data_IF_901390040148
#
_entry.id   IF_901390040148
#
_cell.length_a   1.000
_cell.length_b   1.000
_cell.length_c   1.000
_cell.angle_alpha   90.00
_cell.angle_beta   90.00
_cell.angle_gamma   90.00
#
_symmetry.space_group_name_H-M   'P 1'
#
loop_
_entity.id
_entity.type
_entity.pdbx_description
1 polymer ?
#
# COMPACT_ATOMS: atom_id res chain seq x y z
N UNK A 1 8.82 1.44 16.16
CA UNK A 1 8.40 2.89 16.25
C UNK A 1 7.51 2.84 15.55
N UNK A 2 6.52 2.73 16.26
CA UNK A 2 4.71 3.45 15.96
C UNK A 2 4.09 4.16 15.24
N UNK A 3 4.96 4.28 13.57
CA UNK A 3 4.72 5.60 12.76
C UNK A 3 2.74 5.47 12.51
N UNK A 4 2.06 6.35 13.07
CA UNK A 4 1.13 6.83 12.85
C UNK A 4 0.58 6.67 11.29
N UNK A 5 -0.83 6.41 11.10
CA UNK A 5 -1.16 6.85 9.34
C UNK A 5 -1.44 8.07 8.92
N UNK A 6 -0.49 8.76 7.85
CA UNK A 6 -1.20 10.18 7.64
C UNK A 6 -1.90 10.57 7.81
N UNK A 7 -2.55 11.63 7.85
CA UNK A 7 -4.24 12.02 7.25
C UNK A 7 -4.05 12.17 5.38
N UNK A 8 -4.76 11.59 5.30
CA UNK A 8 -5.12 11.43 4.25
C UNK A 8 -6.81 12.40 3.75
N UNK A 9 -6.06 13.01 2.53
CA UNK A 9 -6.41 14.27 1.90
C UNK A 9 -7.84 14.13 0.86
N UNK A 10 -7.11 13.03 -0.09
CA UNK A 10 -7.76 12.44 -1.12
C UNK A 10 -9.60 11.61 -0.57
N UNK A 11 -10.18 11.93 -1.48
CA UNK A 11 -11.16 11.07 -0.64
C UNK A 11 -11.22 9.30 -1.50
N UNK A 12 -12.13 8.65 -1.24
CA UNK A 12 -11.76 7.03 -1.16
C UNK A 12 -12.72 7.12 -2.56
N UNK A 13 -13.17 7.45 -3.40
CA UNK A 13 -13.93 7.85 -4.69
C UNK A 13 -12.98 8.34 -5.68
N UNK A 14 -12.26 9.37 -5.45
CA UNK A 14 -11.17 9.94 -6.35
C UNK A 14 -10.04 8.96 -6.04
N UNK A 15 -9.55 8.16 -5.33
CA UNK A 15 -8.47 7.37 -5.34
C UNK A 15 -8.91 5.60 -6.01
N UNK A 16 -9.96 5.29 -5.84
CA UNK A 16 -10.82 4.40 -6.64
C UNK A 16 -10.73 4.57 -8.31
N UNK A 17 -11.47 6.10 -8.59
CA UNK A 17 -11.22 6.60 -9.92
C UNK A 17 -9.95 6.44 -10.57
N UNK A 18 -8.74 6.86 -9.77
CA UNK A 18 -7.74 6.89 -10.48
C UNK A 18 -6.73 5.54 -10.37
N UNK A 19 -7.43 4.46 -9.67
CA UNK A 19 -7.25 3.00 -9.42
C UNK A 19 -7.39 2.39 -10.73
N UNK A 20 -8.83 2.76 -10.95
CA UNK A 20 -9.24 2.40 -12.46
C UNK A 20 -8.64 2.76 -13.76
N UNK A 21 -7.35 4.46 -13.66
CA UNK A 21 -7.02 4.78 -15.00
C UNK A 21 -5.87 4.35 -14.66
N UNK A 22 -5.35 4.16 -13.86
CA UNK A 22 -3.45 3.84 -14.02
C UNK A 22 -3.72 2.30 -14.18
N UNK A 23 -2.64 2.47 -15.24
CA UNK A 23 -2.72 1.19 -15.81
C UNK A 23 -0.67 0.57 -15.20
N UNK A 24 -0.20 0.89 -14.59
CA UNK A 24 1.40 0.28 -14.10
C UNK A 24 0.79 -0.33 -12.78
N UNK A 25 0.83 -1.04 -12.87
CA UNK A 25 0.98 -2.42 -11.62
C UNK A 25 1.49 -1.38 -10.20
N UNK A 26 2.47 -1.26 -10.04
CA UNK A 26 3.35 -0.64 -8.87
C UNK A 26 2.58 0.43 -8.23
N UNK A 27 2.23 1.28 -9.38
CA UNK A 27 1.00 2.53 -9.24
C UNK A 27 -0.18 2.31 -8.75
N UNK A 28 -0.52 1.00 -9.36
CA UNK A 28 -1.93 0.68 -8.68
C UNK A 28 -1.98 0.15 -7.69
N UNK A 29 -0.68 -0.66 -6.91
CA UNK A 29 -0.97 -1.24 -5.61
C UNK A 29 -0.55 -0.21 -4.54
N UNK A 30 0.17 1.46 -4.65
CA UNK A 30 0.34 2.54 -4.11
C UNK A 30 -0.85 2.94 -3.57
N UNK A 31 -1.68 3.39 -4.86
CA UNK A 31 -2.99 3.43 -5.01
C UNK A 31 -3.88 3.03 -4.20
N UNK A 32 -4.00 1.69 -4.37
CA UNK A 32 -4.95 0.83 -3.45
C UNK A 32 -4.65 0.48 -2.13
N UNK A 33 -3.44 1.08 -1.67
CA UNK A 33 -2.83 1.03 0.08
C UNK A 33 -3.93 2.32 0.49
N UNK A 34 -3.60 3.63 -0.06
CA UNK A 34 -4.07 4.70 -0.07
C UNK A 34 -5.85 4.70 -0.13
N UNK A 35 -6.63 3.88 -0.96
CA UNK A 35 -7.66 4.13 -0.62
C UNK A 35 -8.32 2.92 0.58
N UNK A 36 -7.34 1.95 0.64
CA UNK A 36 -8.16 0.68 1.72
C UNK A 36 -7.96 2.03 3.16
N UNK A 37 -6.90 2.34 3.42
CA UNK A 37 -7.01 3.67 4.33
C UNK A 37 -8.06 4.54 4.68
N UNK A 38 -8.09 5.12 3.53
CA UNK A 38 -9.28 6.41 3.07
C UNK A 38 -10.61 5.58 3.15
N UNK A 39 -11.22 4.56 2.81
CA UNK A 39 -12.42 3.31 2.84
C UNK A 39 -12.76 2.77 4.02
N UNK A 40 -11.97 3.35 5.38
CA UNK A 40 -11.80 2.55 6.71
C UNK A 40 -11.39 1.02 6.45
N UNK A 41 -11.30 0.54 5.66
CA UNK A 41 -11.23 -1.06 5.53
C UNK A 41 -10.00 -1.33 5.74
N UNK A 42 -9.08 -0.62 6.08
CA UNK A 42 -7.60 -1.28 6.95
C UNK A 42 -7.47 -0.10 7.42
N UNK A 43 -7.46 0.04 8.95
CA UNK A 43 -6.82 0.88 9.97
C UNK A 43 -5.60 0.83 10.64
N UNK A 44 -5.00 0.15 9.59
CA UNK A 44 -3.66 -0.15 10.19
C UNK A 44 -2.40 -0.65 8.53
N UNK A 45 -1.24 -0.26 8.95
CA UNK A 45 -0.35 -0.06 8.11
C UNK A 45 0.06 -1.88 7.83
N UNK A 46 -0.10 -2.15 9.00
CA UNK A 46 0.11 -4.07 8.81
C UNK A 46 -1.41 -4.79 7.63
N UNK A 47 -2.33 -4.17 8.46
CA UNK A 47 -3.75 -5.08 7.51
C UNK A 47 -3.46 -4.24 6.09
N UNK A 48 -2.84 -2.72 6.22
CA UNK A 48 -3.05 -2.87 4.45
C UNK A 48 -1.63 -4.15 3.87
N UNK A 49 -0.66 -3.67 4.06
CA UNK A 49 0.46 -4.74 3.68
C UNK A 49 -0.20 -6.45 3.81
N UNK A 50 -0.47 -6.47 4.90
CA UNK A 50 -1.48 -8.03 4.43
C UNK A 50 -2.52 -8.55 3.52
N UNK A 51 -2.99 -7.26 3.13
CA UNK A 51 -4.43 -7.07 2.21
C UNK A 51 -3.51 -7.56 0.76
N UNK A 52 -2.22 -6.29 0.75
CA UNK A 52 -1.82 -6.14 -0.35
C UNK A 52 -0.55 -6.97 -1.28
N UNK A 53 -0.25 -8.01 0.34
CA UNK A 53 0.75 -8.77 0.03
C UNK A 53 2.34 -8.35 0.19
N UNK A 54 2.22 -6.78 0.77
CA UNK A 54 3.56 -6.45 0.84
C UNK A 54 4.35 -6.23 2.09
N UNK A 55 5.70 -5.76 2.63
CA UNK A 55 6.24 -5.51 3.53
C UNK A 55 5.30 -4.37 4.35
N UNK A 56 5.14 -4.53 5.57
CA UNK A 56 5.12 -3.35 6.81
C UNK A 56 5.86 -2.01 6.13
N UNK A 57 7.31 -2.36 5.82
CA UNK A 57 8.20 -1.29 5.50
C UNK A 57 8.45 -0.76 4.41
N UNK A 58 7.15 -1.28 3.72
CA UNK A 58 7.38 -0.94 2.04
C UNK A 58 5.96 -0.18 1.92
N UNK A 59 4.89 -0.06 3.28
CA UNK A 59 3.72 0.53 3.42
C UNK A 59 4.37 1.23 4.35
N UNK A 60 5.67 1.82 5.16
CA UNK A 60 5.84 2.59 6.02
C UNK A 60 6.75 4.06 5.00
N UNK A 61 7.83 3.31 3.95
CA UNK A 61 8.22 4.29 3.05
C UNK A 61 7.19 4.98 2.34
N UNK A 62 5.84 4.42 1.45
CA UNK A 62 4.75 4.59 0.66
C UNK A 62 4.78 6.28 1.55
N UNK A 63 3.68 5.63 2.80
CA UNK A 63 3.28 6.72 3.48
C UNK A 63 3.80 7.61 4.10
N UNK A 64 5.01 7.75 4.26
CA UNK A 64 6.19 8.66 4.74
C UNK A 64 6.50 9.55 3.52
N UNK A 65 6.76 8.80 2.11
CA UNK A 65 6.83 10.01 0.46
C UNK A 65 5.32 10.63 0.81
N UNK A 66 4.36 10.11 0.83
CA UNK A 66 2.72 11.04 0.83
C UNK A 66 2.67 11.53 1.83
N UNK A 67 3.07 11.82 2.82
CA UNK A 67 3.35 12.80 4.13
C UNK A 67 4.38 14.17 3.82
N UNK A 68 5.23 13.73 3.08
CA UNK A 68 6.12 14.87 2.68
C UNK A 68 5.68 15.54 1.13
N UNK A 69 5.33 15.01 0.10
CA UNK A 69 4.39 15.11 -1.01
C UNK A 69 3.53 14.62 -1.86
N UNK A 70 2.54 14.24 -0.85
CA UNK A 70 1.17 13.80 -1.13
C UNK A 70 1.16 12.63 -2.49
N UNK A 71 -0.23 12.45 -3.37
CA UNK A 71 -0.21 12.13 -4.10
C UNK A 71 1.15 11.96 -5.14
N UNK A 72 1.38 12.74 -5.75
CA UNK A 72 2.49 13.47 -7.06
C UNK A 72 4.16 12.54 -6.24
N UNK A 73 4.23 12.64 -5.30
CA UNK A 73 5.72 11.98 -4.52
C UNK A 73 5.83 10.45 -4.34
N UNK A 74 3.93 10.32 -3.79
CA UNK A 74 4.15 9.12 -3.93
C UNK A 74 3.74 8.06 -5.70
N UNK A 75 3.42 8.60 -6.35
CA UNK A 75 3.34 8.37 -7.59
C UNK A 75 4.78 8.02 -8.41
N UNK A 76 5.48 9.03 -8.22
CA UNK A 76 6.67 9.36 -8.58
C UNK A 76 7.71 8.42 -8.00
N UNK A 77 7.66 7.60 -6.94
CA UNK A 77 8.51 6.76 -6.65
C UNK A 77 8.82 5.73 -7.38
N UNK A 78 10.51 6.07 -8.34
CA UNK A 78 10.64 5.08 -8.98
C UNK A 78 11.29 3.46 -8.43
N UNK A 79 10.85 2.63 -9.33
CA UNK A 79 11.09 1.20 -9.33
C UNK A 79 11.71 1.28 -10.51
N UNK A 80 13.24 0.86 -10.40
CA UNK A 80 13.77 0.15 -11.18
C UNK A 80 13.12 -1.60 -12.02
N UNK A 81 13.16 -1.36 -13.38
CA UNK A 81 12.05 -2.19 -14.31
C UNK A 81 13.05 -3.54 -13.85
N UNK A 82 13.84 -3.76 -13.25
CA UNK A 82 15.00 -5.15 -13.10
C UNK A 82 15.03 -5.99 -11.93
N UNK A 83 14.09 -5.40 -10.69
CA UNK A 83 14.26 -5.56 -9.12
C UNK A 83 12.26 -6.93 -9.26
N UNK A 84 12.55 -7.79 -9.65
CA UNK A 84 11.64 -8.87 -9.20
C UNK A 84 11.64 -9.04 -7.73
N UNK A 85 10.16 -8.90 -7.36
CA UNK A 85 9.87 -9.15 -5.90
C UNK A 85 10.33 -10.51 -5.72
N UNK A 86 10.61 -10.35 -4.85
CA UNK A 86 11.56 -11.94 -3.70
C UNK A 86 10.41 -12.14 -2.78
N UNK A 87 9.46 -13.10 -3.94
CA UNK A 87 8.16 -13.56 -3.01
C UNK A 87 8.53 -14.11 -1.73
N UNK A 88 7.65 -13.87 -0.85
CA UNK A 88 8.05 -14.39 0.14
C UNK A 88 7.41 -15.68 0.36
N UNK A 89 8.04 -16.99 0.31
CA UNK A 89 6.78 -18.18 0.60
C UNK A 89 5.67 -17.58 1.38
N UNK A 90 4.72 -18.42 0.81
CA UNK A 90 3.31 -18.43 2.00
C UNK A 90 3.67 -19.11 3.25
N UNK A 91 3.29 -18.66 4.04
CA UNK A 91 3.45 -18.94 5.46
C UNK A 91 2.01 -19.37 5.81
N UNK A 92 1.80 -20.19 5.20
CA UNK A 92 0.61 -21.23 5.28
C UNK A 92 0.05 -22.40 5.59
N UNK A 93 0.77 -22.51 6.96
CA UNK A 93 0.81 -23.97 7.95
C UNK A 93 -0.37 -23.15 8.71
N UNK A 94 -1.92 -23.28 8.65
CA UNK A 94 -2.64 -23.15 9.82
C UNK A 94 -2.79 -24.98 10.29
N UNK A 95 -2.16 -25.36 11.16
CA UNK A 95 -2.23 -26.27 12.29
C UNK A 95 -3.59 -26.34 12.75
N UNK A 96 -4.85 -26.90 11.87
CA UNK A 96 -5.69 -27.16 12.96
C UNK A 96 -5.75 -29.14 13.44
N UNK A 97 -5.47 -28.90 15.07
CA UNK A 97 -5.97 -29.96 15.67
C UNK A 97 -6.98 -30.21 16.23
N UNK A 98 -7.83 -31.39 15.63
CA UNK A 98 -8.92 -31.99 16.16
C UNK A 98 -8.81 -32.21 18.10
#
# INVERSE_FOLDING_TARGET
MNNAVPPIHESAEELKQLLHRERQPDKQQRLHALYLLASGQARSRITVATLLGVSRGTIGRWLHTYAQGGLPALLAIYVPPGRAPAFPCPSGAVARRT
#
